data_IF_039586901503
#
_entry.id   IF_039586901503
#
_cell.length_a   1.000
_cell.length_b   1.000
_cell.length_c   1.000
_cell.angle_alpha   90.00
_cell.angle_beta   90.00
_cell.angle_gamma   90.00
#
_symmetry.space_group_name_H-M   'P 1'
#
loop_
_entity.id
_entity.type
_entity.pdbx_description
1 polymer ?
#
# COMPACT_ATOMS: atom_id res chain seq x y z
N UNK A 1 1.77 -26.28 36.85
CA UNK A 1 2.16 -27.55 35.98
C UNK A 1 3.17 -26.27 34.81
N UNK A 2 4.53 -27.03 34.42
CA UNK A 2 5.06 -26.52 33.95
C UNK A 2 5.93 -27.63 32.44
N UNK A 3 5.40 -27.81 31.01
CA UNK A 3 5.89 -28.09 30.27
C UNK A 3 6.66 -27.54 29.91
N UNK A 4 7.90 -28.53 29.91
CA UNK A 4 9.40 -28.24 29.30
C UNK A 4 9.18 -29.30 27.96
N UNK A 5 9.55 -28.09 26.94
CA UNK A 5 9.76 -29.40 25.57
C UNK A 5 11.53 -29.23 25.64
N UNK A 6 11.93 -30.01 25.86
CA UNK A 6 13.78 -30.31 25.22
C UNK A 6 13.74 -30.98 24.01
N UNK A 7 14.21 -30.45 22.53
CA UNK A 7 14.44 -31.30 21.45
C UNK A 7 13.92 -30.21 20.55
N UNK A 8 13.20 -28.70 21.32
CA UNK A 8 13.31 -27.65 19.94
C UNK A 8 13.90 -27.34 19.46
N UNK A 9 14.02 -27.26 17.95
CA UNK A 9 14.78 -26.03 17.67
C UNK A 9 14.49 -24.61 18.05
N UNK A 10 15.31 -23.96 18.24
CA UNK A 10 15.50 -22.57 18.99
C UNK A 10 14.62 -22.04 17.68
N UNK A 11 13.66 -21.02 17.80
CA UNK A 11 12.61 -20.60 16.94
C UNK A 11 14.14 -19.19 16.36
N UNK A 12 14.02 -19.49 14.60
CA UNK A 12 15.25 -18.66 13.98
C UNK A 12 14.14 -17.64 13.98
N UNK A 13 14.81 -16.59 14.62
CA UNK A 13 14.46 -15.29 14.59
C UNK A 13 14.67 -14.74 13.57
N UNK A 14 13.87 -14.54 12.79
CA UNK A 14 14.19 -13.85 11.26
C UNK A 14 14.16 -12.23 11.34
N UNK A 15 15.35 -11.53 11.53
CA UNK A 15 15.75 -10.04 11.54
C UNK A 15 15.66 -9.61 9.98
N UNK A 16 14.58 -10.51 9.01
CA UNK A 16 15.64 -10.11 7.66
C UNK A 16 14.63 -9.46 7.68
N UNK A 17 14.41 -8.34 6.42
CA UNK A 17 12.91 -7.79 5.43
C UNK A 17 13.28 -8.41 4.20
N UNK A 18 12.11 -9.00 3.55
CA UNK A 18 12.05 -9.23 2.09
C UNK A 18 12.76 -8.09 1.19
N UNK A 19 13.09 -8.78 0.11
CA UNK A 19 13.84 -7.96 -0.70
C UNK A 19 12.92 -8.09 -2.10
N UNK A 20 12.60 -7.01 -2.88
CA UNK A 20 12.12 -6.54 -4.33
C UNK A 20 13.08 -6.58 -5.18
N UNK A 21 13.12 -8.06 -6.09
CA UNK A 21 14.20 -8.19 -7.02
C UNK A 21 13.86 -7.80 -8.35
N UNK A 22 12.16 -7.41 -8.47
CA UNK A 22 11.86 -7.33 -10.24
C UNK A 22 10.22 -7.19 -9.72
N UNK A 23 9.81 -5.80 -11.06
CA UNK A 23 8.40 -5.80 -11.05
C UNK A 23 7.77 -6.02 -12.53
N UNK A 24 6.70 -6.44 -13.20
CA UNK A 24 6.78 -5.86 -14.34
C UNK A 24 5.18 -5.80 -14.17
N UNK A 25 4.07 -5.33 -15.92
CA UNK A 25 2.93 -5.79 -16.49
C UNK A 25 2.96 -7.22 -16.98
N UNK A 26 3.83 -7.58 -17.66
CA UNK A 26 4.05 -8.86 -18.90
C UNK A 26 4.89 -9.78 -17.99
N UNK A 27 5.38 -10.21 -17.24
CA UNK A 27 5.89 -11.07 -16.28
C UNK A 27 7.15 -11.27 -17.05
N UNK A 28 7.67 -11.68 -18.25
CA UNK A 28 8.86 -12.26 -18.51
C UNK A 28 9.91 -10.98 -19.30
N UNK A 29 8.78 -9.80 -18.99
CA UNK A 29 9.24 -8.66 -20.22
C UNK A 29 9.29 -7.35 -19.20
N UNK A 30 10.26 -6.62 -19.23
CA UNK A 30 10.32 -5.44 -18.12
C UNK A 30 8.88 -4.00 -18.86
N UNK A 31 8.04 -4.63 -18.58
CA UNK A 31 6.73 -3.50 -19.21
C UNK A 31 6.56 -2.89 -18.24
N UNK A 32 6.96 -1.59 -18.05
CA UNK A 32 6.13 -0.34 -16.87
C UNK A 32 4.82 0.58 -16.89
N UNK A 33 3.88 0.11 -17.99
CA UNK A 33 2.96 0.87 -18.42
C UNK A 33 1.62 -0.70 -18.68
N UNK A 34 0.55 -0.28 -18.15
CA UNK A 34 -0.56 -1.20 -18.60
C UNK A 34 -1.46 0.03 -19.07
N UNK A 35 -2.87 -0.90 -20.38
CA UNK A 35 -4.03 -0.57 -19.98
C UNK A 35 -5.47 -1.44 -20.14
N UNK A 36 -5.93 -0.66 -19.70
CA UNK A 36 -6.63 -1.50 -19.01
C UNK A 36 -8.99 -0.50 -18.89
N UNK A 37 -9.77 -1.08 -18.41
CA UNK A 37 -10.65 -0.68 -19.02
C UNK A 37 -11.36 -0.57 -17.03
N UNK A 38 -11.88 0.12 -16.88
CA UNK A 38 -12.18 0.32 -15.47
C UNK A 38 -13.67 -0.77 -15.52
N UNK A 39 -13.40 -1.81 -14.46
CA UNK A 39 -13.97 -2.94 -13.80
C UNK A 39 -13.42 -4.55 -14.18
N UNK A 40 -12.13 -4.15 -14.62
CA UNK A 40 -11.32 -4.95 -15.14
C UNK A 40 -10.51 -5.29 -13.94
N UNK A 41 -9.39 -6.61 -14.18
CA UNK A 41 -8.43 -7.04 -13.25
C UNK A 41 -6.98 -6.26 -13.92
N UNK A 42 -6.25 -5.59 -13.58
CA UNK A 42 -4.61 -6.01 -14.13
C UNK A 42 -3.88 -6.65 -13.06
N UNK A 43 -2.90 -7.78 -14.12
CA UNK A 43 -2.11 -8.65 -13.37
C UNK A 43 -0.70 -8.00 -12.98
N UNK A 44 0.41 -7.77 -12.25
CA UNK A 44 1.77 -6.97 -11.75
C UNK A 44 2.19 -8.13 -11.38
N UNK A 45 3.38 -8.61 -12.29
CA UNK A 45 4.11 -9.51 -11.79
C UNK A 45 5.25 -9.03 -10.82
N UNK A 46 5.99 -9.50 -9.91
CA UNK A 46 7.07 -9.27 -9.09
C UNK A 46 7.91 -10.48 -8.69
N UNK A 47 8.90 -10.41 -8.76
CA UNK A 47 10.31 -11.23 -8.25
C UNK A 47 10.85 -10.91 -6.78
N UNK A 48 10.63 -11.34 -5.74
CA UNK A 48 11.32 -11.01 -4.19
C UNK A 48 11.57 -12.48 -3.77
N UNK A 49 12.69 -12.17 -2.70
CA UNK A 49 12.98 -12.94 -1.89
C UNK A 49 13.17 -12.44 -0.44
N UNK A 50 13.53 -13.52 0.31
CA UNK A 50 13.38 -13.58 1.82
C UNK A 50 14.49 -14.32 2.15
N UNK A 51 15.18 -14.37 3.00
CA UNK A 51 16.53 -14.93 3.52
C UNK A 51 16.19 -15.75 4.73
N UNK A 52 14.79 -15.44 5.39
CA UNK A 52 14.15 -16.57 6.74
C UNK A 52 12.95 -17.31 6.22
N UNK A 53 12.26 -16.66 6.84
CA UNK A 53 10.47 -17.23 7.18
C UNK A 53 9.81 -17.64 5.26
N UNK A 54 10.68 -16.54 4.62
CA UNK A 54 10.11 -16.37 3.48
C UNK A 54 8.41 -15.42 3.42
N UNK A 55 8.32 -15.13 2.25
CA UNK A 55 7.46 -13.85 1.74
C UNK A 55 5.39 -13.77 2.39
N UNK A 56 5.26 -13.23 3.56
CA UNK A 56 4.26 -13.85 3.89
C UNK A 56 2.77 -12.97 3.20
N UNK A 57 3.19 -11.95 2.38
CA UNK A 57 2.66 -10.85 1.82
C UNK A 57 2.87 -9.77 0.78
N UNK A 58 2.35 -9.13 -0.68
CA UNK A 58 2.80 -8.17 -1.11
C UNK A 58 1.55 -7.22 -1.45
N UNK A 59 1.50 -5.79 -1.14
CA UNK A 59 0.39 -5.17 -1.52
C UNK A 59 1.40 -3.52 -2.07
N UNK A 60 0.35 -3.66 -3.23
CA UNK A 60 0.88 -2.43 -4.13
C UNK A 60 0.03 -1.70 -4.26
N UNK A 61 -0.05 0.19 -4.27
CA UNK A 61 -0.88 1.15 -4.54
C UNK A 61 -0.51 1.56 -5.78
N UNK A 62 -1.31 2.39 -6.52
CA UNK A 62 -1.62 3.20 -7.43
C UNK A 62 -2.10 4.18 -7.44
N UNK A 63 -1.71 5.60 -7.76
CA UNK A 63 -2.43 6.67 -7.49
C UNK A 63 -2.56 7.84 -8.35
N UNK A 64 -3.97 8.33 -9.07
CA UNK A 64 -4.18 9.57 -10.06
C UNK A 64 -3.68 10.83 -9.43
N UNK A 65 -3.58 11.60 -10.59
CA UNK A 65 -3.84 12.81 -9.79
C UNK A 65 -5.25 13.58 -9.30
N UNK A 66 -6.33 13.20 -9.26
CA UNK A 66 -7.03 13.28 -8.77
C UNK A 66 -7.02 13.02 -7.17
N UNK A 67 -6.51 12.40 -6.65
CA UNK A 67 -5.88 11.37 -5.61
C UNK A 67 -6.84 10.26 -5.61
N UNK A 68 -7.62 9.44 -6.62
CA UNK A 68 -8.03 8.02 -6.26
C UNK A 68 -7.07 7.09 -6.63
N UNK A 69 -6.65 6.12 -5.65
CA UNK A 69 -6.02 5.34 -5.33
C UNK A 69 -6.74 3.57 -6.24
N UNK A 70 -5.82 3.40 -6.53
CA UNK A 70 -6.31 1.17 -7.33
C UNK A 70 -5.43 0.89 -6.48
N UNK A 71 -5.55 -0.27 -6.29
CA UNK A 71 -4.56 -1.39 -5.22
C UNK A 71 -4.83 -3.10 -5.56
N UNK A 72 -3.56 -3.66 -5.08
CA UNK A 72 -3.73 -5.06 -4.89
C UNK A 72 -3.30 -5.29 -4.47
N UNK A 73 -3.29 -6.89 -3.90
CA UNK A 73 -2.67 -7.51 -3.27
C UNK A 73 -1.97 -8.94 -4.02
N UNK A 74 -0.95 -9.71 -3.47
CA UNK A 74 -0.62 -10.94 -3.66
C UNK A 74 -0.58 -11.91 -2.00
N UNK A 75 -1.56 -12.71 -1.57
CA UNK A 75 -1.64 -13.38 -0.63
C UNK A 75 -1.24 -15.17 -0.84
N UNK A 76 -1.44 -15.19 -1.74
CA UNK A 76 -0.75 -16.33 -2.26
C UNK A 76 0.90 -17.07 -2.79
N UNK A 77 1.90 -15.82 -2.80
CA UNK A 77 2.73 -16.11 -3.21
C UNK A 77 3.38 -16.34 -4.57
N UNK A 78 2.17 -16.40 -5.34
CA UNK A 78 2.41 -16.98 -6.80
C UNK A 78 3.00 -15.80 -7.43
N UNK A 79 3.54 -15.06 -7.08
CA UNK A 79 4.42 -14.43 -8.26
C UNK A 79 3.89 -12.74 -8.42
N UNK A 80 2.30 -12.57 -8.61
CA UNK A 80 1.09 -12.33 -9.32
C UNK A 80 0.32 -10.96 -8.51
N UNK A 81 0.29 -10.04 -8.85
CA UNK A 81 -0.42 -9.21 -7.44
C UNK A 81 -1.48 -9.23 -8.75
N UNK A 82 -2.99 -8.99 -8.27
CA UNK A 82 -3.86 -8.62 -8.95
C UNK A 82 -4.33 -7.51 -8.53
N UNK A 83 -4.70 -6.13 -9.29
CA UNK A 83 -5.16 -5.06 -8.95
C UNK A 83 -6.48 -5.15 -9.22
N UNK A 84 -7.72 -4.47 -8.76
CA UNK A 84 -8.84 -4.36 -9.16
C UNK A 84 -9.58 -3.09 -9.41
N UNK A 85 -9.98 -3.08 -10.51
CA UNK A 85 -10.60 -1.77 -10.67
C UNK A 85 -12.27 -1.91 -10.53
N UNK A 86 -12.95 -0.93 -10.52
CA UNK A 86 -14.30 -0.37 -10.59
C UNK A 86 -15.11 0.36 -11.86
N UNK A 87 -16.43 -0.18 -12.00
CA UNK A 87 -17.00 1.19 -12.48
C UNK A 87 -17.25 2.37 -11.87
N UNK A 88 -16.69 2.92 -10.99
CA UNK A 88 -16.23 3.84 -10.17
C UNK A 88 -15.07 4.71 -10.48
N UNK A 89 -14.27 3.82 -10.51
CA UNK A 89 -12.52 3.86 -10.78
C UNK A 89 -12.59 4.93 -12.13
N UNK A 90 -11.87 6.24 -11.73
CA UNK A 90 -11.64 7.17 -12.73
C UNK A 90 -11.21 6.90 -14.09
N UNK A 91 -11.40 7.41 -15.27
CA UNK A 91 -10.46 7.41 -16.23
C UNK A 91 -9.29 8.08 -16.28
N UNK A 92 -8.09 7.64 -16.73
CA UNK A 92 -6.67 8.38 -16.89
C UNK A 92 -5.51 7.23 -16.25
N UNK A 93 -4.50 8.09 -15.75
CA UNK A 93 -3.18 7.87 -15.80
C UNK A 93 -3.47 7.10 -13.94
N UNK A 94 -2.90 6.41 -13.46
CA UNK A 94 -2.30 6.01 -12.25
C UNK A 94 -1.43 5.41 -12.21
N UNK A 95 0.00 6.59 -11.22
CA UNK A 95 1.21 6.45 -11.30
C UNK A 95 1.43 5.19 -9.99
N UNK A 96 2.52 4.75 -10.18
CA UNK A 96 2.77 3.69 -8.69
C UNK A 96 3.25 4.51 -7.65
N UNK A 97 2.62 4.63 -6.40
CA UNK A 97 2.36 5.05 -4.87
C UNK A 97 3.30 4.62 -4.39
N UNK A 98 3.29 3.60 -3.78
CA UNK A 98 4.24 2.63 -2.73
C UNK A 98 3.62 1.13 -2.75
N UNK A 99 4.68 0.08 -2.43
CA UNK A 99 4.59 -1.24 -2.43
C UNK A 99 5.19 -1.34 -0.94
N UNK A 100 4.29 -2.36 -0.42
CA UNK A 100 4.71 -3.13 0.44
C UNK A 100 4.81 -4.87 0.34
N UNK A 101 5.96 -4.95 1.10
CA UNK A 101 6.36 -6.06 1.50
C UNK A 101 6.65 -7.06 2.74
N UNK A 102 5.93 -8.15 3.33
CA UNK A 102 5.93 -8.94 4.44
C UNK A 102 6.52 -9.77 4.52
N UNK A 103 7.25 -10.31 5.82
CA UNK A 103 7.34 -12.01 5.71
C UNK A 103 6.34 -12.55 6.28
N UNK A 104 6.23 -13.63 6.61
CA UNK A 104 5.74 -14.91 6.79
C UNK A 104 5.63 -15.13 8.24
N UNK A 105 6.36 -14.32 9.18
CA UNK A 105 6.67 -14.02 10.24
C UNK A 105 5.61 -13.59 11.10
N UNK A 106 5.76 -14.23 13.04
CA UNK A 106 4.83 -13.60 13.87
C UNK A 106 5.03 -12.22 13.64
N UNK A 107 6.45 -11.68 14.09
CA UNK A 107 6.48 -10.58 13.86
C UNK A 107 6.86 -9.30 12.94
N UNK A 108 6.07 -9.90 11.68
CA UNK A 108 6.05 -9.28 10.61
C UNK A 108 7.02 -8.24 9.95
N UNK A 109 8.63 -8.51 9.94
CA UNK A 109 9.67 -7.96 9.32
C UNK A 109 8.72 -7.32 7.52
N UNK A 110 9.27 -6.34 7.42
CA UNK A 110 8.68 -5.43 6.12
C UNK A 110 9.33 -4.65 5.62
N UNK A 111 9.25 -4.67 4.34
CA UNK A 111 9.90 -3.09 3.55
C UNK A 111 8.92 -2.77 2.61
N UNK A 112 8.75 -1.05 2.62
CA UNK A 112 7.98 -0.37 2.24
C UNK A 112 8.91 0.44 1.18
N UNK A 113 8.15 0.00 -0.53
CA UNK A 113 9.37 0.37 -1.65
C UNK A 113 8.18 1.88 -2.08
N UNK A 114 9.17 3.30 -1.95
CA UNK A 114 8.18 4.39 -2.18
C UNK A 114 8.20 5.19 -4.03
N UNK A 115 7.27 5.65 -4.65
CA UNK A 115 7.86 6.41 -5.37
C UNK A 115 8.88 7.08 -5.69
N UNK A 116 9.43 7.82 -4.71
CA UNK A 116 10.97 8.19 -5.48
C UNK A 116 11.67 7.57 -5.14
N UNK A 117 11.64 6.23 -5.55
CA UNK A 117 13.01 5.21 -5.29
C UNK A 117 13.88 5.01 -4.12
N UNK A 118 12.83 5.35 -2.99
CA UNK A 118 13.45 5.19 -1.89
C UNK A 118 13.06 3.84 -1.01
N UNK A 119 13.25 3.27 0.11
CA UNK A 119 12.69 2.04 0.62
C UNK A 119 13.29 2.51 2.24
N UNK A 120 11.94 1.62 3.17
CA UNK A 120 12.01 2.06 4.58
C UNK A 120 11.70 0.35 5.21
N UNK A 121 12.64 -0.04 5.28
CA UNK A 121 12.48 -1.77 6.24
C UNK A 121 12.04 -1.13 7.78
N UNK A 122 10.92 -2.20 8.49
CA UNK A 122 11.07 -2.57 9.63
C UNK A 122 11.60 -3.75 10.15
N UNK A 123 11.95 -4.03 11.05
CA UNK A 123 12.90 -5.19 11.37
C UNK A 123 12.31 -5.32 13.04
N UNK A 124 12.20 -6.44 13.51
CA UNK A 124 11.64 -6.65 14.61
C UNK A 124 12.97 -6.83 15.90
N UNK A 125 13.59 -6.35 16.24
CA UNK A 125 15.08 -6.54 17.47
C UNK A 125 14.04 -7.17 18.51
N UNK A 126 14.60 -8.58 18.97
CA UNK A 126 14.09 -9.43 20.24
C UNK A 126 15.05 -9.15 21.39
N UNK A 127 15.86 -8.39 21.04
CA UNK A 127 16.51 -8.26 22.32
C UNK A 127 16.40 -6.75 23.11
N UNK A 128 16.04 -6.02 22.11
CA UNK A 128 15.81 -4.36 22.33
C UNK A 128 13.84 -4.62 23.11
N UNK A 129 12.57 -5.48 22.39
CA UNK A 129 11.53 -5.54 21.91
C UNK A 129 10.96 -4.41 21.16
N UNK A 130 11.84 -4.12 20.50
CA UNK A 130 11.47 -2.87 19.56
C UNK A 130 11.67 -2.98 17.73
N UNK A 131 11.20 -2.32 17.35
CA UNK A 131 11.43 -1.56 15.57
C UNK A 131 12.82 -1.00 15.41
N UNK A 132 13.43 -1.75 14.46
CA UNK A 132 14.37 -0.90 13.48
C UNK A 132 14.30 -0.71 12.66
N UNK A 133 14.79 0.52 12.18
CA UNK A 133 13.78 1.12 11.02
C UNK A 133 15.59 1.46 10.38
N UNK A 134 15.19 0.94 8.80
CA UNK A 134 16.32 1.24 8.07
C UNK A 134 15.95 1.69 6.65
N UNK A 135 16.26 3.14 6.36
CA UNK A 135 15.98 3.49 4.79
C UNK A 135 17.23 3.63 4.01
N UNK A 136 16.96 2.90 2.33
CA UNK A 136 17.85 2.98 1.35
C UNK A 136 17.23 3.50 -0.05
N UNK A 137 17.74 3.47 -0.68
CA UNK A 137 17.28 3.51 -2.60
C UNK A 137 17.05 2.22 -2.93
N UNK A 138 16.16 1.84 -3.35
CA UNK A 138 15.90 0.76 -4.71
C UNK A 138 16.76 1.39 -5.97
N UNK A 139 17.25 0.13 -6.68
CA UNK A 139 17.78 0.41 -7.87
C UNK A 139 16.69 0.36 -8.73
N UNK A 140 15.39 -0.09 -8.50
CA UNK A 140 14.14 -0.59 -9.43
C UNK A 140 13.47 1.15 -9.95
N UNK A 141 13.27 1.18 -10.83
CA UNK A 141 12.58 2.75 -11.32
C UNK A 141 11.34 2.77 -10.86
N UNK A 142 10.44 2.58 -10.35
CA UNK A 142 9.80 2.45 -9.80
C UNK A 142 8.60 3.62 -9.96
N UNK A 143 8.90 4.87 -10.36
CA UNK A 143 8.44 5.82 -10.75
C UNK A 143 7.37 5.43 -11.87
N UNK A 144 8.67 4.70 -12.99
CA UNK A 144 8.16 5.09 -14.20
C UNK A 144 6.62 3.97 -14.56
N UNK A 145 5.99 2.92 -13.45
CA UNK A 145 5.29 2.04 -13.37
C UNK A 145 3.96 3.04 -13.75
N UNK A 146 3.02 2.54 -14.76
CA UNK A 146 1.90 3.44 -14.95
C UNK A 146 0.63 2.37 -15.49
N UNK A 147 -0.79 2.59 -14.97
CA UNK A 147 -1.57 2.32 -15.12
C UNK A 147 -2.51 3.18 -15.83
N UNK A 148 -2.93 3.07 -16.95
CA UNK A 148 -4.13 3.72 -17.80
C UNK A 148 -5.11 3.16 -18.18
N UNK A 149 -6.11 4.13 -17.06
CA UNK A 149 -7.82 3.25 -16.64
C UNK A 149 -8.54 3.57 -18.10
N UNK A 150 -9.13 3.37 -18.84
CA UNK A 150 -9.90 3.69 -20.07
C UNK A 150 -11.58 2.98 -19.15
N UNK A 151 -12.73 4.13 -20.32
CA UNK A 151 -13.83 3.85 -19.92
C UNK A 151 -14.37 4.01 -18.22
N UNK A 152 -14.19 4.72 -17.59
CA UNK A 152 -14.23 4.95 -16.43
C UNK A 152 -14.96 6.13 -16.24
N UNK A 153 -15.10 6.64 -14.85
CA UNK A 153 -15.86 7.30 -14.50
C UNK A 153 -15.27 8.42 -14.67
N UNK A 154 -15.71 9.88 -15.41
CA UNK A 154 -15.12 11.40 -14.96
C UNK A 154 -15.06 11.76 -13.55
N UNK A 155 -14.01 12.19 -12.99
CA UNK A 155 -14.52 13.13 -11.84
C UNK A 155 -15.44 14.50 -11.81
N UNK A 156 -16.42 14.13 -11.11
CA UNK A 156 -16.77 15.59 -10.68
C UNK A 156 -16.64 16.54 -10.10
N UNK A 157 -16.57 17.94 -10.67
CA UNK A 157 -15.92 18.81 -10.26
C UNK A 157 -17.34 19.25 -9.53
N UNK A 158 -17.01 19.48 -7.98
CA UNK A 158 -18.32 20.26 -7.87
C UNK A 158 -17.77 21.25 -6.88
N UNK A 159 -17.99 22.66 -7.71
CA UNK A 159 -16.95 23.99 -7.33
C UNK A 159 -18.02 24.64 -6.47
N UNK A 160 -19.11 24.31 -5.97
CA UNK A 160 -20.32 24.62 -5.20
C UNK A 160 -19.20 24.56 -3.73
N UNK A 161 -19.31 25.80 -3.14
CA UNK A 161 -19.05 25.79 -1.69
C UNK A 161 -20.24 25.52 -0.71
N UNK A 162 -20.05 24.59 0.27
CA UNK A 162 -21.26 24.21 0.99
C UNK A 162 -21.75 25.67 1.95
N UNK A 163 -23.10 25.89 1.47
CA UNK A 163 -24.12 27.03 1.98
C UNK A 163 -24.52 26.17 3.50
N UNK A 164 -24.43 26.96 4.53
CA UNK A 164 -25.03 27.12 5.80
C UNK A 164 -26.07 27.71 5.63
N UNK A 165 -27.44 26.70 5.46
CA UNK A 165 -28.78 27.41 5.40
C UNK A 165 -29.37 27.39 6.67
N UNK A 166 -28.98 26.64 7.92
CA UNK A 166 -29.57 27.25 9.14
C UNK A 166 -28.28 26.63 10.69
N UNK A 167 -28.15 27.59 11.66
CA UNK A 167 -27.95 27.11 12.56
C UNK A 167 -28.61 27.07 13.91
N UNK A 168 -28.91 26.27 14.53
CA UNK A 168 -30.01 26.02 15.75
C UNK A 168 -29.21 25.39 16.88
N UNK A 169 -29.27 25.80 17.82
CA UNK A 169 -29.04 25.17 19.47
C UNK A 169 -30.20 25.35 20.16
N UNK A 170 -29.88 23.46 20.34
CA UNK A 170 -30.94 22.93 21.22
C UNK A 170 -30.66 22.43 22.84
N UNK A 171 -30.99 23.80 23.15
CA UNK A 171 -30.89 24.06 25.01
C UNK A 171 -31.68 25.10 25.13
N UNK A 172 -32.39 24.97 26.33
CA UNK A 172 -33.22 25.97 27.72
C UNK A 172 -31.99 27.08 28.22
N UNK A 173 -31.14 27.08 27.78
CA UNK A 173 -30.30 28.23 28.30
C UNK A 173 -30.66 29.80 27.42
N UNK A 174 -31.18 30.79 27.99
CA UNK A 174 -31.63 31.90 27.63
C UNK A 174 -29.87 32.64 27.32
N UNK A 175 -29.70 32.53 26.00
CA UNK A 175 -28.89 33.56 25.36
C UNK A 175 -29.15 35.20 25.85
N UNK A 176 -28.38 35.57 26.42
CA UNK A 176 -28.00 37.06 27.47
C UNK A 176 -27.18 37.78 26.19
N UNK A 177 -28.03 38.28 24.99
CA UNK A 177 -27.30 39.63 23.95
C UNK A 177 -26.20 39.53 24.16
N UNK A 178 -25.26 39.39 23.14
CA UNK A 178 -23.56 39.36 23.39
C UNK A 178 -23.70 41.22 22.44
N UNK A 179 -23.89 42.04 22.91
CA UNK A 179 -23.76 43.47 22.21
C UNK A 179 -22.34 43.18 21.91
N UNK A 180 -21.91 43.67 20.61
CA UNK A 180 -20.48 44.38 20.48
C UNK A 180 -20.26 45.84 20.63
N UNK A 181 -19.49 45.97 21.42
CA UNK A 181 -18.81 47.33 21.27
C UNK A 181 -17.93 47.58 20.55
#
# INVERSE_FOLDING_TARGET
FKITVTDGQEPQTDTTAPELNALSFSGTETSMENISKAGEYIYLHYDAIDIGEGIGGLTVYFRNDKGQSISGSDSHQDGIIQISTSSSTFSGDYYFDHLYISDDNYNSNRVQYNKNGTYENRTWDLDDENWDYFTGRSELELSEFKITVTDGQEPQTDNTAPELSALSFSGTENLTEIVAS
#
